data_IF_858491022153
#
_entry.id   IF_858491022153
#
_cell.length_a   1.000
_cell.length_b   1.000
_cell.length_c   1.000
_cell.angle_alpha   90.00
_cell.angle_beta   90.00
_cell.angle_gamma   90.00
#
_symmetry.space_group_name_H-M   'P 1'
#
loop_
_entity.id
_entity.type
_entity.pdbx_description
1 polymer ?
#
# COMPACT_ATOMS: atom_id res chain seq x y z
N UNK A 1 39.67 -14.96 -21.30
CA UNK A 1 38.38 -13.96 -21.23
C UNK A 1 38.60 -13.29 -22.30
N UNK A 2 37.25 -13.28 -23.10
CA UNK A 2 36.72 -12.61 -24.18
C UNK A 2 37.15 -10.76 -24.07
N UNK A 3 38.06 -10.48 -25.42
CA UNK A 3 38.54 -9.29 -25.06
C UNK A 3 37.60 -8.14 -25.97
N UNK A 4 36.67 -8.45 -26.33
CA UNK A 4 35.21 -7.54 -26.84
C UNK A 4 34.46 -7.11 -26.57
N UNK A 5 33.80 -7.14 -25.28
CA UNK A 5 33.08 -6.28 -24.24
C UNK A 5 33.99 -5.95 -23.42
N UNK A 6 33.99 -3.97 -23.01
CA UNK A 6 34.71 -3.45 -22.22
C UNK A 6 33.66 -2.87 -21.87
N UNK A 7 33.44 -3.19 -20.09
CA UNK A 7 32.34 -2.59 -19.16
C UNK A 7 33.20 -1.17 -18.71
N UNK A 8 32.45 -0.29 -19.59
CA UNK A 8 32.75 1.32 -19.34
C UNK A 8 32.19 1.44 -17.88
N UNK A 9 32.93 1.69 -16.76
CA UNK A 9 32.18 2.62 -15.66
C UNK A 9 32.58 3.57 -15.65
N UNK A 10 31.34 4.85 -16.32
CA UNK A 10 31.44 6.15 -16.45
C UNK A 10 30.57 6.91 -15.26
N UNK A 11 30.43 6.94 -13.80
CA UNK A 11 29.80 7.70 -12.95
C UNK A 11 29.22 8.37 -13.47
N UNK A 12 29.91 9.46 -14.58
CA UNK A 12 29.35 10.73 -14.61
C UNK A 12 27.86 10.30 -15.69
N UNK A 13 27.86 9.62 -16.41
CA UNK A 13 27.02 8.83 -17.62
C UNK A 13 25.63 8.58 -16.86
N UNK A 14 26.11 7.98 -15.45
CA UNK A 14 24.32 6.96 -15.21
C UNK A 14 23.62 7.72 -14.23
N UNK A 15 23.26 9.19 -14.84
CA UNK A 15 22.55 10.23 -14.29
C UNK A 15 20.89 9.24 -14.63
N UNK A 16 20.82 8.93 -15.20
CA UNK A 16 19.22 7.84 -15.67
C UNK A 16 18.91 7.03 -14.34
N UNK A 17 19.57 6.88 -13.79
CA UNK A 17 19.28 6.20 -12.40
C UNK A 17 18.85 7.01 -11.14
N UNK A 18 19.28 7.94 -11.30
CA UNK A 18 17.91 8.72 -10.19
C UNK A 18 16.64 9.14 -11.04
N UNK A 19 16.08 8.64 -12.32
CA UNK A 19 14.98 8.15 -12.01
C UNK A 19 14.39 6.84 -11.31
N UNK A 20 15.06 6.00 -10.99
CA UNK A 20 14.87 4.98 -10.26
C UNK A 20 14.77 5.28 -8.43
N UNK A 21 16.13 6.14 -8.46
CA UNK A 21 16.39 6.38 -7.15
C UNK A 21 14.83 7.29 -6.27
N UNK A 22 14.40 8.14 -7.58
CA UNK A 22 13.47 9.25 -7.32
C UNK A 22 12.01 8.24 -7.24
N UNK A 23 11.72 7.63 -7.76
CA UNK A 23 10.51 6.45 -7.82
C UNK A 23 10.76 5.95 -6.29
N UNK A 24 11.51 5.14 -6.11
CA UNK A 24 12.04 4.57 -4.22
C UNK A 24 11.44 5.68 -3.21
N UNK A 25 12.31 7.21 -3.47
CA UNK A 25 12.08 7.87 -2.32
C UNK A 25 10.71 7.79 -1.83
N UNK A 26 11.01 8.47 -0.75
CA UNK A 26 8.89 8.82 -0.03
C UNK A 26 8.97 10.01 0.93
N UNK A 27 7.99 10.32 1.16
CA UNK A 27 7.85 10.99 2.41
C UNK A 27 7.87 11.34 3.62
N UNK A 28 7.10 10.10 3.94
CA UNK A 28 6.93 9.40 5.13
C UNK A 28 6.51 7.71 4.85
N UNK A 29 6.49 7.32 6.42
CA UNK A 29 5.97 5.90 6.52
C UNK A 29 5.53 5.74 7.98
N UNK A 30 4.48 5.07 7.51
CA UNK A 30 3.24 4.65 8.68
C UNK A 30 2.84 3.48 9.00
N UNK A 31 3.07 3.42 10.46
CA UNK A 31 2.22 1.83 10.62
C UNK A 31 0.64 1.43 11.05
N UNK A 32 0.71 0.28 9.62
CA UNK A 32 -0.38 -0.34 9.55
C UNK A 32 -0.65 -1.66 9.56
N UNK A 33 -2.13 -2.00 9.45
CA UNK A 33 -2.44 -3.50 9.63
C UNK A 33 -3.55 -3.77 8.52
N UNK A 34 -4.17 -4.74 8.16
CA UNK A 34 -5.25 -5.50 7.49
C UNK A 34 -6.46 -5.82 8.08
N UNK A 35 -7.08 -4.76 8.36
CA UNK A 35 -8.71 -5.42 9.22
C UNK A 35 -9.10 -6.59 8.58
N UNK A 36 -8.94 -7.17 7.60
CA UNK A 36 -9.37 -8.79 7.35
C UNK A 36 -9.38 -9.84 7.73
N UNK A 37 -10.62 -10.87 7.58
CA UNK A 37 -10.54 -12.35 8.10
C UNK A 37 -9.20 -13.14 8.22
N UNK A 38 -8.15 -12.97 7.72
CA UNK A 38 -6.77 -13.76 7.30
C UNK A 38 -6.36 -14.58 7.96
N UNK A 39 -6.61 -14.54 9.49
CA UNK A 39 -5.72 -14.70 10.34
C UNK A 39 -3.75 -14.16 10.19
N UNK A 40 -3.57 -13.72 9.61
CA UNK A 40 -2.49 -13.14 9.47
C UNK A 40 -1.82 -11.93 10.83
N UNK A 41 -2.63 -10.95 10.69
CA UNK A 41 -2.43 -9.82 11.60
C UNK A 41 -1.07 -9.02 11.52
N UNK A 42 -0.71 -9.24 10.42
CA UNK A 42 0.76 -8.73 9.87
C UNK A 42 0.74 -7.14 10.03
N UNK A 43 2.40 -6.73 10.67
CA UNK A 43 2.37 -5.35 10.42
C UNK A 43 2.78 -5.13 9.48
N UNK A 44 2.28 -4.11 8.69
CA UNK A 44 2.43 -3.16 7.08
C UNK A 44 3.51 -1.76 7.81
N UNK A 45 4.61 -1.22 6.59
CA UNK A 45 4.80 -0.12 6.58
C UNK A 45 4.27 0.25 5.15
N UNK A 46 3.21 1.42 5.71
CA UNK A 46 2.79 1.86 4.51
C UNK A 46 3.48 3.47 3.80
N UNK A 47 3.85 3.57 2.87
CA UNK A 47 4.61 4.40 2.34
C UNK A 47 3.98 5.54 1.32
N UNK A 48 4.06 6.76 1.85
CA UNK A 48 3.77 7.78 1.14
C UNK A 48 4.31 9.18 0.36
N UNK A 49 4.13 9.25 -0.69
CA UNK A 49 4.77 9.97 -1.05
C UNK A 49 3.80 11.23 -2.08
N UNK A 50 4.06 12.62 -1.84
CA UNK A 50 3.86 13.91 -2.62
C UNK A 50 2.36 13.55 -2.14
N UNK A 51 1.92 13.30 -0.85
CA UNK A 51 0.70 13.43 0.64
C UNK A 51 0.13 11.97 -0.24
N UNK A 52 0.22 11.14 -1.25
CA UNK A 52 -0.67 9.81 -1.45
C UNK A 52 -0.10 8.83 -0.93
N UNK A 53 -1.04 7.73 -0.58
CA UNK A 53 -0.50 5.98 -0.66
C UNK A 53 0.09 5.58 -1.51
N UNK A 54 1.53 5.39 -1.83
CA UNK A 54 2.14 4.96 -2.89
C UNK A 54 1.91 3.46 -3.14
N UNK A 55 2.75 2.83 -2.10
CA UNK A 55 3.33 1.15 -1.67
C UNK A 55 2.97 1.31 -0.33
N UNK A 56 2.94 -0.44 0.28
CA UNK A 56 3.43 -1.11 1.27
C UNK A 56 4.70 -2.18 1.37
N UNK A 57 4.71 -2.08 2.60
CA UNK A 57 6.32 -3.38 2.90
C UNK A 57 6.27 -3.71 3.64
N UNK A 58 6.31 -4.99 4.45
CA UNK A 58 6.19 -5.84 5.88
C UNK A 58 7.40 -5.17 6.51
N UNK A 59 6.56 -4.62 7.89
CA UNK A 59 7.41 -4.21 8.81
C UNK A 59 8.52 -5.41 9.47
N UNK A 60 9.38 -5.27 9.85
CA UNK A 60 10.59 -6.53 9.91
C UNK A 60 10.43 -6.40 11.83
N UNK A 61 10.47 -5.49 12.45
CA UNK A 61 10.59 -5.62 13.50
C UNK A 61 9.83 -5.88 14.78
N UNK A 62 9.18 -6.97 14.48
CA UNK A 62 8.32 -7.81 15.47
C UNK A 62 9.70 -8.00 16.41
N UNK A 63 9.16 -8.18 17.92
CA UNK A 63 9.87 -8.68 19.04
C UNK A 63 10.02 -9.89 18.95
N UNK A 64 11.51 -10.45 19.20
CA UNK A 64 11.67 -11.90 19.24
C UNK A 64 10.90 -12.64 20.32
N UNK A 65 10.53 -14.01 19.98
CA UNK A 65 9.94 -14.58 21.06
C UNK A 65 11.30 -15.25 22.08
N UNK A 66 12.40 -15.54 21.11
CA UNK A 66 13.46 -16.66 21.89
C UNK A 66 14.81 -16.55 21.31
N UNK A 67 15.76 -17.19 21.25
CA UNK A 67 17.23 -17.02 20.30
C UNK A 67 17.06 -18.01 19.70
N UNK A 68 16.45 -19.34 20.17
CA UNK A 68 16.53 -20.69 19.66
C UNK A 68 15.58 -20.85 18.27
N UNK A 69 14.15 -19.76 18.14
CA UNK A 69 13.83 -19.73 17.31
C UNK A 69 13.84 -18.88 16.15
N UNK A 70 13.56 -19.15 14.91
CA UNK A 70 13.47 -18.30 13.96
C UNK A 70 12.47 -16.91 14.20
N UNK A 71 12.83 -15.91 13.90
CA UNK A 71 11.54 -14.65 13.84
C UNK A 71 10.67 -14.98 12.70
N UNK A 72 9.51 -14.35 13.40
CA UNK A 72 8.24 -13.96 12.21
C UNK A 72 8.18 -13.24 11.14
N UNK A 73 9.36 -12.67 11.03
CA UNK A 73 9.14 -11.54 9.62
C UNK A 73 9.70 -12.26 9.33
N UNK A 74 8.97 -11.90 7.93
CA UNK A 74 8.48 -10.09 7.33
C UNK A 74 6.88 -10.59 7.50
N UNK A 75 6.21 -11.90 8.01
CA UNK A 75 5.21 -12.24 7.69
C UNK A 75 4.51 -11.65 6.26
N UNK A 76 3.52 -11.61 6.10
CA UNK A 76 2.68 -10.68 4.84
C UNK A 76 2.67 -11.65 4.31
N UNK A 77 1.46 -11.20 2.85
CA UNK A 77 1.02 -12.43 1.55
C UNK A 77 0.68 -11.15 0.35
N UNK A 78 0.45 -11.73 -0.80
CA UNK A 78 0.17 -11.22 -1.90
C UNK A 78 -1.03 -10.31 -2.03
N UNK A 79 -1.92 -10.78 -1.11
CA UNK A 79 -3.33 -9.66 -0.73
C UNK A 79 -2.91 -8.35 -0.23
N UNK A 80 -1.90 -8.51 0.76
CA UNK A 80 -1.84 -8.10 1.57
C UNK A 80 -0.95 -6.67 0.66
N UNK A 81 0.17 -7.14 0.27
CA UNK A 81 1.15 -6.17 -0.98
C UNK A 81 0.27 -5.71 -1.74
N UNK A 82 -1.18 -5.94 -2.39
CA UNK A 82 -1.65 -4.84 -3.09
C UNK A 82 -2.77 -3.69 -2.57
N UNK A 83 -3.08 -4.09 -1.30
CA UNK A 83 -4.01 -3.33 -0.44
C UNK A 83 -4.37 -1.64 -0.82
N UNK A 84 -2.90 -1.51 -1.09
CA UNK A 84 -2.87 0.12 -1.26
C UNK A 84 -3.54 0.04 -2.72
N UNK A 85 -3.80 -0.10 -3.19
CA UNK A 85 -4.65 -0.19 -5.00
C UNK A 85 -6.50 0.30 -4.61
N UNK A 86 -6.69 -0.34 -3.44
CA UNK A 86 -7.95 -0.41 -3.17
C UNK A 86 -8.42 1.53 -2.61
N UNK A 87 -7.15 2.25 -1.95
CA UNK A 87 -7.75 3.53 -1.97
C UNK A 87 -8.19 4.32 -3.06
N UNK A 88 -7.54 4.16 -4.35
CA UNK A 88 -7.80 4.94 -5.57
C UNK A 88 -8.57 3.87 -6.50
N UNK A 89 -8.87 3.03 -5.99
CA UNK A 89 -9.52 2.22 -7.51
C UNK A 89 -10.99 2.37 -7.62
N UNK A 90 -10.93 2.23 -9.16
CA UNK A 90 -12.54 2.32 -9.35
C UNK A 90 -13.73 1.64 -8.40
N UNK A 91 -13.40 1.04 -7.39
CA UNK A 91 -14.16 0.25 -6.41
C UNK A 91 -14.67 0.88 -5.38
N UNK A 92 -13.50 2.10 -5.35
CA UNK A 92 -14.01 2.76 -3.83
C UNK A 92 -15.24 3.07 -3.86
N UNK A 93 -15.68 3.12 -2.86
CA UNK A 93 -16.81 4.02 -2.32
C UNK A 93 -16.49 5.21 -1.70
N UNK A 94 -17.31 6.32 -2.36
CA UNK A 94 -16.65 7.90 -2.35
C UNK A 94 -17.68 8.75 -1.33
N UNK A 95 -19.34 8.39 -1.77
CA UNK A 95 -20.45 8.76 -0.85
C UNK A 95 -21.34 7.54 -0.38
N UNK A 96 -22.17 8.03 1.05
CA UNK A 96 -23.10 7.36 1.00
C UNK A 96 -23.95 6.66 -0.22
N UNK A 97 -24.29 5.66 -0.58
CA UNK A 97 -25.51 5.18 -1.42
C UNK A 97 -26.43 4.84 -0.69
N UNK A 98 -27.82 5.37 -1.23
CA UNK A 98 -29.55 4.63 -0.86
C UNK A 98 -30.05 4.15 -2.70
N UNK A 99 -30.23 3.29 -2.72
CA UNK A 99 -31.41 2.92 -3.50
C UNK A 99 -32.39 3.43 -4.29
N UNK A 100 -32.09 4.01 -5.59
CA UNK A 100 -33.39 5.19 -5.42
C UNK A 100 -34.47 5.19 -5.22
N UNK A 101 -35.65 3.98 -5.26
CA UNK A 101 -36.71 4.05 -5.13
C UNK A 101 -36.73 4.19 -3.15
N UNK A 102 -36.35 3.67 -2.38
CA UNK A 102 -36.01 3.63 -1.29
C UNK A 102 -36.21 5.49 -0.79
N UNK A 103 -34.92 6.21 -1.36
CA UNK A 103 -34.82 7.42 -1.60
C UNK A 103 -36.32 8.45 -1.51
N UNK A 104 -36.67 7.86 -2.93
CA UNK A 104 -38.11 8.21 -3.37
C UNK A 104 -39.52 8.57 -2.61
N UNK A 105 -39.04 7.02 -2.03
CA UNK A 105 -40.63 6.85 -1.26
C UNK A 105 -40.05 7.39 0.34
N UNK A 106 -38.41 7.72 0.93
CA UNK A 106 -38.45 8.45 2.12
C UNK A 106 -38.63 10.01 1.77
N UNK A 107 -38.39 10.69 0.68
CA UNK A 107 -38.58 11.79 0.53
C UNK A 107 -40.26 12.22 0.41
N UNK A 108 -40.96 11.63 0.01
CA UNK A 108 -42.37 11.32 -0.16
C UNK A 108 -43.26 11.55 0.94
N UNK A 109 -42.47 10.49 2.07
CA UNK A 109 -42.74 10.32 3.64
C UNK A 109 -42.58 12.05 4.07
N UNK A 110 -41.31 12.06 3.72
CA UNK A 110 -40.96 13.64 4.62
C UNK A 110 -41.66 14.24 4.38
N UNK A 111 -41.88 14.17 3.27
CA UNK A 111 -43.03 15.76 2.76
C UNK A 111 -44.47 15.81 3.48
N UNK A 112 -44.62 14.76 3.71
CA UNK A 112 -46.42 14.14 4.10
C UNK A 112 -46.06 14.99 5.89
N UNK A 113 -45.38 14.28 6.08
CA UNK A 113 -44.84 13.89 7.51
C UNK A 113 -44.11 14.58 8.40
N UNK A 114 -43.42 16.12 7.97
CA UNK A 114 -42.72 17.30 8.53
C UNK A 114 -43.33 18.35 8.18
#
# INVERSE_FOLDING_TARGET
MSSHIQDLVDPSKRGWEEFYRNRWQYDKMVRSTHGNNCTGGCSWMVYVKDGIITWELQATDYPKLEQSLPPYEPRGCQRGISSSWYVYSPLRVKYPYIRGILLDAWKEAQSKHS
#
